data_IF_412169092544
#
_entry.id   IF_412169092544
#
_cell.length_a   1.000
_cell.length_b   1.000
_cell.length_c   1.000
_cell.angle_alpha   90.00
_cell.angle_beta   90.00
_cell.angle_gamma   90.00
#
_symmetry.space_group_name_H-M   'P 1'
#
loop_
_entity.id
_entity.type
_entity.pdbx_description
1 polymer ?
#
# COMPACT_ATOMS: atom_id res chain seq x y z
N UNK A 1 16.24 -0.51 -18.87
CA UNK A 1 15.16 -1.56 -19.09
C UNK A 1 14.00 -1.76 -18.13
N UNK A 2 13.98 -2.03 -16.45
CA UNK A 2 12.84 -2.45 -16.02
C UNK A 2 11.86 -1.06 -16.06
N UNK A 3 12.17 -0.23 -15.96
CA UNK A 3 11.46 1.26 -16.08
C UNK A 3 10.46 1.12 -17.45
N UNK A 4 11.10 1.16 -18.31
CA UNK A 4 10.24 0.98 -19.80
C UNK A 4 9.19 -0.22 -19.48
N UNK A 5 9.37 -1.46 -19.21
CA UNK A 5 8.55 -2.34 -18.86
C UNK A 5 7.48 -2.23 -18.31
N UNK A 6 7.94 -1.56 -16.57
CA UNK A 6 6.85 -1.18 -15.96
C UNK A 6 5.58 -0.20 -16.27
N UNK A 7 6.18 0.99 -16.89
CA UNK A 7 5.63 1.71 -17.71
C UNK A 7 4.60 1.30 -18.92
N UNK A 8 5.14 0.45 -19.59
CA UNK A 8 4.21 0.15 -20.49
C UNK A 8 3.23 -1.09 -20.26
N UNK A 9 3.57 -1.46 -19.02
CA UNK A 9 2.08 -2.94 -18.28
C UNK A 9 1.55 -1.61 -17.35
N UNK A 10 1.73 -0.68 -17.70
CA UNK A 10 0.89 0.53 -16.86
C UNK A 10 -0.13 0.92 -18.00
N UNK A 11 0.41 1.04 -19.21
CA UNK A 11 -0.33 1.49 -20.22
C UNK A 11 -1.14 0.21 -20.85
N UNK A 12 -0.90 -0.74 -20.97
CA UNK A 12 -1.78 -1.97 -21.55
C UNK A 12 -2.63 -2.22 -20.61
N UNK A 13 -2.48 -2.60 -19.29
CA UNK A 13 -3.60 -2.00 -18.24
C UNK A 13 -4.52 -1.23 -18.26
N UNK A 14 -4.57 0.19 -18.05
CA UNK A 14 -5.19 1.14 -18.50
C UNK A 14 -5.71 0.96 -20.02
N UNK A 15 -5.32 0.84 -20.94
CA UNK A 15 -6.22 0.46 -22.35
C UNK A 15 -6.91 -1.16 -22.29
N UNK A 16 -6.77 -1.85 -21.52
CA UNK A 16 -7.48 -3.20 -21.48
C UNK A 16 -8.67 -2.97 -20.47
N UNK A 17 -8.62 -1.78 -19.41
CA UNK A 17 -9.54 -1.91 -18.30
C UNK A 17 -9.05 -2.55 -17.43
N UNK A 18 -7.84 -3.64 -16.86
CA UNK A 18 -7.18 -4.38 -16.24
C UNK A 18 -7.05 -3.40 -14.88
N UNK A 19 -7.70 -4.32 -13.83
CA UNK A 19 -6.91 -4.12 -12.69
C UNK A 19 -5.73 -4.73 -12.54
N UNK A 20 -4.65 -3.90 -11.84
CA UNK A 20 -3.33 -4.20 -11.55
C UNK A 20 -3.63 -5.02 -10.39
N UNK A 21 -2.73 -6.11 -10.14
CA UNK A 21 -2.18 -6.90 -8.69
C UNK A 21 -2.19 -5.67 -7.67
N UNK A 22 -1.97 -5.98 -6.53
CA UNK A 22 -2.15 -4.91 -5.12
C UNK A 22 -0.25 -5.43 -5.62
N UNK A 23 0.55 -6.31 -5.65
CA UNK A 23 1.88 -6.68 -5.95
C UNK A 23 2.63 -5.77 -6.74
N UNK A 24 1.87 -5.64 -7.58
CA UNK A 24 2.16 -4.63 -8.59
C UNK A 24 2.34 -3.29 -8.35
N UNK A 25 1.01 -2.84 -8.10
CA UNK A 25 1.13 -1.56 -7.42
C UNK A 25 1.76 -0.99 -6.57
N UNK A 26 2.23 -2.46 -5.53
CA UNK A 26 3.18 -1.62 -4.50
C UNK A 26 4.77 -1.73 -5.06
N UNK A 27 4.90 -2.56 -5.98
CA UNK A 27 6.35 -2.62 -6.45
C UNK A 27 6.42 -1.30 -7.27
N UNK A 28 5.50 -0.72 -8.27
CA UNK A 28 5.97 0.13 -9.38
C UNK A 28 5.66 1.69 -8.35
N UNK A 29 6.69 2.80 -9.02
CA UNK A 29 5.99 3.92 -8.28
C UNK A 29 4.60 4.72 -9.33
N UNK A 30 3.94 5.59 -8.53
CA UNK A 30 2.65 5.89 -9.08
C UNK A 30 2.95 7.21 -10.02
N UNK A 31 4.08 7.83 -9.68
CA UNK A 31 4.32 8.36 -10.81
C UNK A 31 5.22 8.18 -11.52
N UNK A 32 6.53 7.95 -11.20
CA UNK A 32 7.15 7.45 -12.67
C UNK A 32 7.67 6.68 -12.82
N UNK A 33 6.51 5.33 -12.40
CA UNK A 33 6.73 4.26 -12.82
C UNK A 33 7.89 3.57 -12.53
N UNK A 34 8.92 3.72 -12.04
CA UNK A 34 10.00 3.24 -11.44
C UNK A 34 9.58 1.97 -10.56
N UNK A 35 10.13 0.68 -10.72
CA UNK A 35 10.53 -0.63 -10.01
C UNK A 35 11.18 -0.27 -8.49
N UNK A 36 10.38 -0.38 -7.27
CA UNK A 36 10.63 0.19 -5.97
C UNK A 36 11.10 -1.47 -5.41
N UNK A 37 12.55 -1.55 -5.84
CA UNK A 37 13.41 -2.20 -5.00
C UNK A 37 13.58 -1.89 -3.80
N UNK A 38 13.30 -2.65 -2.34
CA UNK A 38 14.20 -2.12 -1.50
C UNK A 38 15.59 -2.09 -1.06
N UNK A 39 16.06 -0.93 -0.77
CA UNK A 39 17.42 -0.78 -0.50
C UNK A 39 18.09 -0.08 -2.01
N UNK A 40 17.22 -0.47 -3.39
CA UNK A 40 18.27 0.02 -4.14
C UNK A 40 17.14 1.05 -5.06
N UNK A 41 16.19 1.34 -5.18
CA UNK A 41 15.22 2.12 -5.85
C UNK A 41 13.92 2.96 -5.23
N UNK A 42 14.19 2.05 -3.27
CA UNK A 42 13.21 2.64 -2.89
C UNK A 42 13.68 3.26 -1.28
N UNK A 43 13.32 3.41 -0.58
CA UNK A 43 13.26 3.74 0.91
C UNK A 43 12.34 3.08 1.80
N UNK A 44 12.43 2.44 3.16
CA UNK A 44 11.08 2.10 3.49
C UNK A 44 11.46 2.09 4.79
N UNK A 45 9.95 3.20 5.45
CA UNK A 45 10.62 2.66 7.06
C UNK A 45 8.73 3.01 7.65
N UNK A 46 8.95 2.78 9.00
CA UNK A 46 7.44 2.68 9.13
C UNK A 46 7.23 4.11 10.03
N UNK A 47 5.91 4.59 10.00
CA UNK A 47 5.72 5.54 10.49
C UNK A 47 4.43 5.23 11.31
N UNK A 48 4.34 6.10 12.27
CA UNK A 48 2.94 5.69 13.72
C UNK A 48 3.08 7.22 13.81
N UNK A 49 1.88 7.80 13.46
CA UNK A 49 1.60 9.47 13.84
C UNK A 49 0.57 9.06 15.14
N UNK A 50 0.49 7.85 16.22
CA UNK A 50 -0.61 7.81 17.04
C UNK A 50 0.42 8.86 18.31
N UNK A 51 -0.35 9.44 19.29
CA UNK A 51 0.39 10.33 20.53
C UNK A 51 1.06 8.94 20.82
N UNK A 52 2.49 8.79 20.91
CA UNK A 52 3.93 7.91 21.34
C UNK A 52 3.85 6.89 20.82
N UNK A 53 3.34 6.78 19.38
CA UNK A 53 3.86 5.25 18.82
C UNK A 53 2.82 4.30 19.38
N UNK A 54 1.84 4.32 20.49
CA UNK A 54 1.54 3.61 21.40
C UNK A 54 0.26 2.44 20.76
N UNK A 55 -0.37 2.80 19.14
CA UNK A 55 -1.22 2.25 18.66
C UNK A 55 -0.62 1.12 17.56
N UNK A 56 -0.57 -0.24 17.71
CA UNK A 56 0.09 -0.49 16.35
C UNK A 56 -0.81 -0.35 15.21
N UNK A 57 -2.15 -0.49 15.29
CA UNK A 57 -3.21 -0.72 14.06
C UNK A 57 -3.19 0.74 13.76
N UNK A 58 -2.35 2.02 13.92
CA UNK A 58 -1.68 3.47 13.38
C UNK A 58 0.02 3.11 12.78
N UNK A 59 0.45 2.12 12.62
CA UNK A 59 1.40 2.07 11.70
C UNK A 59 1.39 1.54 10.30
N UNK A 60 2.08 2.54 9.65
CA UNK A 60 1.82 2.84 8.14
C UNK A 60 3.70 2.81 7.93
N UNK A 61 3.26 1.86 6.28
CA UNK A 61 4.53 1.68 5.86
C UNK A 61 4.95 2.57 4.97
N UNK A 62 5.60 3.43 4.54
CA UNK A 62 6.45 4.76 4.28
C UNK A 62 6.99 4.33 3.35
N UNK A 63 6.89 4.16 1.76
CA UNK A 63 7.77 3.17 0.93
C UNK A 63 7.75 4.80 -0.36
N UNK A 64 9.22 5.26 -0.23
CA UNK A 64 9.66 6.85 -0.43
C UNK A 64 10.54 6.34 -1.85
N UNK A 65 9.80 6.89 -2.93
CA UNK A 65 10.70 6.59 -4.54
C UNK A 65 12.04 7.36 -4.10
N UNK A 66 13.22 6.65 -4.69
CA UNK A 66 14.31 7.74 -4.55
C UNK A 66 14.62 8.37 -5.77
N UNK A 67 14.08 8.33 -7.30
CA UNK A 67 14.15 8.59 -8.25
C UNK A 67 13.41 10.09 -8.49
N UNK A 68 11.82 10.36 -7.63
CA UNK A 68 11.14 11.21 -7.44
C UNK A 68 10.44 11.96 -6.43
N UNK A 69 11.16 11.23 -5.52
CA UNK A 69 10.51 11.35 -3.75
C UNK A 69 9.13 11.13 -3.65
N UNK A 70 8.46 10.90 -4.66
CA UNK A 70 7.16 9.91 -4.03
C UNK A 70 6.73 9.51 -3.14
N UNK A 71 5.82 9.12 -2.21
CA UNK A 71 6.24 8.72 -0.85
C UNK A 71 4.34 7.57 -1.23
N UNK A 72 4.48 5.97 -1.20
CA UNK A 72 3.39 5.27 -0.65
C UNK A 72 3.41 5.20 0.38
N UNK A 73 2.11 4.85 0.70
CA UNK A 73 1.89 4.60 2.02
C UNK A 73 1.06 2.98 2.55
N UNK A 74 1.18 2.11 2.93
CA UNK A 74 0.56 1.31 3.52
C UNK A 74 0.10 1.07 5.08
N UNK A 75 -0.65 0.98 5.39
CA UNK A 75 -1.19 0.90 6.64
C UNK A 75 -1.20 -0.74 7.13
N UNK A 76 -0.09 -0.89 8.22
CA UNK A 76 0.20 -2.20 8.86
C UNK A 76 -0.50 -2.41 9.91
N UNK A 77 -1.20 -3.88 10.31
CA UNK A 77 -1.55 -4.31 11.64
C UNK A 77 -3.00 -3.56 11.55
N UNK A 78 -3.69 -2.73 10.81
CA UNK A 78 -5.40 -2.38 10.63
C UNK A 78 -5.68 -3.68 10.58
N UNK A 79 -7.29 -3.78 11.44
CA UNK A 79 -7.81 -4.68 10.60
C UNK A 79 -8.75 -3.95 9.24
N UNK A 80 -8.87 -4.59 8.63
CA UNK A 80 -10.02 -4.13 7.82
C UNK A 80 -11.29 -3.98 8.15
N UNK A 81 -12.04 -2.65 8.02
CA UNK A 81 -13.40 -2.57 8.44
C UNK A 81 -14.53 -3.78 8.07
N UNK A 82 -15.10 -4.31 8.68
CA UNK A 82 -15.62 -5.59 8.02
C UNK A 82 -16.92 -4.62 6.98
N UNK A 83 -17.57 -5.54 6.12
CA UNK A 83 -19.00 -4.60 5.81
C UNK A 83 -19.78 -4.51 6.62
N UNK A 84 -20.93 -3.43 6.62
CA UNK A 84 -22.03 -3.40 7.58
C UNK A 84 -22.77 -4.94 8.02
N UNK A 85 -23.30 -5.24 7.02
CA UNK A 85 -24.19 -6.90 7.28
C UNK A 85 -23.14 -7.81 8.20
N UNK A 86 -21.76 -7.50 7.99
CA UNK A 86 -21.27 -8.35 8.93
C UNK A 86 -20.95 -7.82 10.19
N UNK A 87 -20.85 -6.57 10.56
CA UNK A 87 -20.58 -5.95 11.46
C UNK A 87 -22.42 -6.04 12.43
N UNK A 88 -23.46 -6.04 12.07
CA UNK A 88 -24.74 -6.33 13.03
C UNK A 88 -24.33 -7.67 13.64
N UNK A 89 -23.84 -8.54 12.42
CA UNK A 89 -23.67 -10.23 13.50
C UNK A 89 -22.54 -10.10 14.26
N UNK A 90 -21.55 -9.24 14.71
CA UNK A 90 -20.30 -9.36 15.46
C UNK A 90 -20.76 -8.46 16.81
N UNK A 91 -22.05 -7.75 16.85
CA UNK A 91 -22.95 -6.71 17.66
C UNK A 91 -23.29 -7.46 19.03
N UNK A 92 -24.06 -8.91 19.09
CA UNK A 92 -24.92 -9.61 19.75
C UNK A 92 -23.83 -10.54 20.18
N UNK A 93 -22.68 -10.97 20.74
CA UNK A 93 -22.11 -11.82 21.56
C UNK A 93 -21.05 -11.60 22.34
N UNK A 94 -21.15 -11.33 23.82
CA UNK A 94 -20.73 -11.34 24.93
C UNK A 94 -19.40 -12.27 25.25
N UNK A 95 -18.69 -12.89 26.25
CA UNK A 95 -19.00 -13.16 27.01
C UNK A 95 -18.57 -13.26 28.07
N UNK A 96 -19.35 -13.17 29.40
CA UNK A 96 -19.38 -13.54 30.74
C UNK A 96 -18.09 -14.82 31.33
#
# INVERSE_FOLDING_TARGET
LAYHISSQTRQVALKSQIRPSSDFKQLSCKVCNAVLVHDRTCKRAIENASRGGRKTHANVLVVECIACGTKKRYPIGAKRQQRKKLRAVIGDGTPS
#
